data_IF_388245593764
#
_entry.id   IF_388245593764
#
_cell.length_a   1.000
_cell.length_b   1.000
_cell.length_c   1.000
_cell.angle_alpha   90.00
_cell.angle_beta   90.00
_cell.angle_gamma   90.00
#
_symmetry.space_group_name_H-M   'P 1'
#
loop_
_entity.id
_entity.type
_entity.pdbx_description
1 polymer ?
#
# COMPACT_ATOMS: atom_id res chain seq x y z
N UNK A 1 39.47 -6.98 40.99
CA UNK A 1 39.20 -8.19 40.56
C UNK A 1 38.60 -6.95 39.14
N UNK A 2 38.48 -7.47 38.18
CA UNK A 2 37.87 -7.05 36.47
C UNK A 2 37.25 -8.02 36.42
N UNK A 3 36.31 -7.84 35.97
CA UNK A 3 35.40 -9.07 35.44
C UNK A 3 35.14 -8.95 33.82
N UNK A 4 35.65 -9.13 33.01
CA UNK A 4 35.64 -9.36 31.56
C UNK A 4 34.27 -9.88 30.77
N UNK A 5 33.29 -9.26 30.45
CA UNK A 5 32.15 -9.97 30.06
C UNK A 5 32.12 -9.65 28.62
N UNK A 6 32.42 -10.87 27.69
CA UNK A 6 32.33 -10.92 26.17
C UNK A 6 31.03 -11.18 25.84
N UNK A 7 30.17 -10.69 25.15
CA UNK A 7 29.36 -10.58 24.68
C UNK A 7 29.34 -11.36 23.67
N UNK A 8 28.63 -12.53 23.52
CA UNK A 8 28.10 -12.64 22.06
C UNK A 8 26.91 -12.11 21.11
N UNK A 9 27.15 -11.73 20.28
CA UNK A 9 26.03 -10.86 19.50
C UNK A 9 25.72 -11.91 18.84
N UNK A 10 24.17 -11.92 19.19
CA UNK A 10 23.21 -12.53 17.70
C UNK A 10 23.09 -11.78 16.62
N UNK A 11 22.81 -12.06 15.57
CA UNK A 11 22.95 -11.37 14.41
C UNK A 11 21.25 -11.52 14.46
N UNK A 12 21.44 -9.90 14.10
CA UNK A 12 19.30 -9.43 14.41
C UNK A 12 19.36 -10.33 12.88
N UNK A 13 18.14 -11.12 13.01
CA UNK A 13 17.46 -11.58 11.93
C UNK A 13 16.76 -10.45 11.22
N UNK A 14 17.47 -10.25 9.79
CA UNK A 14 17.07 -9.39 8.87
C UNK A 14 15.42 -9.64 8.51
N UNK A 15 15.20 -8.56 9.18
CA UNK A 15 13.53 -8.46 8.71
C UNK A 15 13.19 -7.91 7.43
N UNK A 16 12.89 -8.77 6.58
CA UNK A 16 13.15 -8.65 5.30
C UNK A 16 11.87 -7.16 5.11
N UNK A 17 12.34 -6.04 4.92
CA UNK A 17 11.74 -4.85 4.14
C UNK A 17 10.64 -5.21 3.05
N UNK A 18 9.53 -5.40 2.79
CA UNK A 18 9.02 -5.73 1.81
C UNK A 18 9.49 -4.55 1.09
N UNK A 19 10.39 -5.33 -0.14
CA UNK A 19 10.40 -3.95 -1.33
C UNK A 19 9.75 -3.91 -2.13
N UNK A 20 9.25 -2.48 -2.55
CA UNK A 20 7.86 -2.51 -3.84
C UNK A 20 9.58 -2.33 -5.26
N UNK A 21 8.64 -2.77 -5.89
CA UNK A 21 9.08 -3.68 -7.16
C UNK A 21 8.88 -1.81 -8.13
N UNK A 22 9.39 -1.19 -8.69
CA UNK A 22 8.94 0.09 -9.36
C UNK A 22 9.62 0.29 -10.65
N UNK A 23 8.59 -0.39 -11.48
CA UNK A 23 9.21 -0.07 -13.17
C UNK A 23 8.44 1.25 -14.07
N UNK A 24 9.06 2.09 -13.70
CA UNK A 24 8.74 3.43 -14.27
C UNK A 24 9.73 4.04 -14.82
N UNK A 25 9.18 5.26 -15.75
CA UNK A 25 10.55 6.71 -15.53
C UNK A 25 9.47 7.42 -14.85
N UNK A 26 10.40 7.54 -14.19
CA UNK A 26 9.52 8.51 -12.83
C UNK A 26 8.77 8.18 -12.02
N UNK A 27 7.33 8.71 -11.87
CA UNK A 27 6.33 8.02 -11.50
C UNK A 27 5.67 6.85 -12.52
N UNK A 28 5.93 7.46 -13.60
CA UNK A 28 5.18 6.89 -14.90
C UNK A 28 5.13 5.53 -15.07
N UNK A 29 4.72 4.34 -14.81
CA UNK A 29 4.44 3.04 -14.72
C UNK A 29 3.85 2.20 -14.02
N UNK A 30 4.71 1.04 -13.51
CA UNK A 30 4.16 -0.28 -12.91
C UNK A 30 5.11 -0.26 -11.43
N UNK A 31 3.70 -0.46 -10.36
CA UNK A 31 4.47 -0.54 -9.10
C UNK A 31 4.06 -1.97 -8.72
N UNK A 32 4.72 -2.64 -8.05
CA UNK A 32 4.33 -4.05 -7.53
C UNK A 32 5.01 -4.23 -5.85
N UNK A 33 3.71 -4.29 -5.06
CA UNK A 33 4.40 -4.04 -3.50
C UNK A 33 3.93 -2.68 -3.15
N UNK A 34 4.94 -2.79 -1.72
CA UNK A 34 4.71 -1.20 -1.41
C UNK A 34 5.44 0.03 -1.93
N UNK A 35 5.13 0.11 -3.40
CA UNK A 35 5.59 1.34 -3.57
C UNK A 35 4.67 2.73 -3.30
N UNK A 36 4.99 3.43 -2.71
CA UNK A 36 4.32 4.57 -2.29
C UNK A 36 3.90 5.20 -3.11
N UNK A 37 4.51 5.66 -4.56
CA UNK A 37 3.49 6.61 -5.75
C UNK A 37 4.30 6.09 -6.66
N UNK A 38 2.88 5.97 -7.68
CA UNK A 38 2.87 5.65 -9.38
C UNK A 38 2.06 6.36 -9.77
N UNK A 39 1.97 6.78 -10.94
CA UNK A 39 0.93 7.28 -11.90
C UNK A 39 0.92 6.29 -13.38
N UNK A 40 0.29 5.34 -13.13
CA UNK A 40 0.28 3.92 -13.97
C UNK A 40 -0.91 3.23 -12.88
N UNK A 41 -0.12 1.75 -13.03
CA UNK A 41 -0.97 0.45 -12.16
C UNK A 41 0.00 0.01 -11.31
N UNK A 42 -0.54 0.62 -10.14
CA UNK A 42 0.02 -0.30 -8.60
C UNK A 42 -1.09 -1.73 -8.19
N UNK A 43 -0.04 -2.78 -8.25
CA UNK A 43 -0.09 -4.40 -7.26
C UNK A 43 0.52 -4.22 -5.95
N UNK A 44 -0.99 -4.54 -5.26
CA UNK A 44 0.20 -4.40 -3.66
C UNK A 44 -0.56 -5.66 -2.98
N UNK A 45 -0.11 -6.33 -2.25
CA UNK A 45 -0.73 -7.56 -1.42
C UNK A 45 -1.46 -6.83 -0.23
N UNK A 46 -1.18 -5.95 0.48
CA UNK A 46 -1.16 -5.01 1.34
C UNK A 46 -0.95 -3.75 1.80
N UNK A 47 -1.69 -2.74 1.64
CA UNK A 47 -0.89 -1.27 1.53
C UNK A 47 -0.44 -1.26 3.77
N UNK A 48 0.39 -0.37 3.84
CA UNK A 48 0.07 0.25 4.98
C UNK A 48 0.46 1.92 5.02
N UNK A 49 1.47 2.04 6.16
CA UNK A 49 1.70 4.15 6.06
C UNK A 49 2.70 4.53 5.58
N UNK A 50 3.44 3.65 4.72
CA UNK A 50 4.19 3.50 2.97
C UNK A 50 3.46 4.02 2.20
N UNK A 51 2.25 4.07 1.85
CA UNK A 51 1.23 4.34 0.61
C UNK A 51 0.85 5.69 0.87
N UNK A 52 1.13 6.29 -0.07
CA UNK A 52 1.17 8.24 -0.60
C UNK A 52 0.35 8.45 -1.63
N UNK A 53 0.55 7.37 -2.99
CA UNK A 53 -0.29 8.10 -3.62
C UNK A 53 0.15 7.21 -5.27
N UNK A 54 -1.30 7.25 -5.36
CA UNK A 54 -2.00 6.36 -6.85
C UNK A 54 -2.62 7.29 -7.98
N UNK A 55 -2.27 7.99 -9.17
CA UNK A 55 -3.23 8.27 -10.34
C UNK A 55 -2.91 7.49 -11.87
N UNK A 56 -4.37 6.66 -11.86
CA UNK A 56 -4.56 5.38 -12.41
C UNK A 56 -5.30 4.01 -11.52
N UNK A 57 -4.51 3.26 -11.65
CA UNK A 57 -5.10 1.55 -10.95
C UNK A 57 -4.55 1.13 -10.16
N UNK A 58 -5.35 1.22 -8.49
CA UNK A 58 -4.38 0.87 -7.65
C UNK A 58 -5.17 -0.62 -7.30
N UNK A 59 -4.54 -1.78 -7.25
CA UNK A 59 -5.20 -2.99 -6.77
C UNK A 59 -4.56 -3.68 -5.62
N UNK A 60 -5.37 -4.01 -4.77
CA UNK A 60 -4.88 -4.68 -3.20
C UNK A 60 -5.45 -6.00 -2.85
N UNK A 61 -4.78 -6.85 -2.66
CA UNK A 61 -5.71 -8.57 -2.33
C UNK A 61 -6.07 -8.74 -0.61
N UNK A 62 -5.30 -7.24 -0.09
CA UNK A 62 -5.58 -7.26 1.91
C UNK A 62 -6.14 -6.33 1.78
N UNK A 63 -6.99 -5.86 3.76
CA UNK A 63 -7.09 -4.77 4.23
C UNK A 63 -5.85 -4.24 4.51
N UNK A 64 -6.09 -3.05 4.57
CA UNK A 64 -4.94 -2.15 5.00
C UNK A 64 -4.18 -2.65 6.18
N UNK A 65 -2.87 -2.39 6.11
CA UNK A 65 -1.89 -2.77 8.02
C UNK A 65 -1.81 -1.56 8.51
N UNK A 66 -3.00 -1.18 9.50
CA UNK A 66 -2.91 0.45 10.41
C UNK A 66 -3.57 1.26 9.80
N UNK A 67 -3.28 2.21 9.85
CA UNK A 67 -3.67 3.71 9.20
C UNK A 67 -3.51 4.07 8.36
N UNK A 68 -3.91 4.47 7.08
CA UNK A 68 -3.73 4.61 5.54
C UNK A 68 -3.58 6.28 5.59
N UNK A 69 -2.96 6.91 4.94
CA UNK A 69 -3.05 8.05 4.40
C UNK A 69 -2.83 8.20 2.94
N UNK A 70 -2.98 7.59 2.25
CA UNK A 70 -2.36 7.61 0.83
C UNK A 70 -3.25 7.42 -0.15
N UNK A 71 -3.61 8.63 -1.20
CA UNK A 71 -4.66 9.12 -2.11
C UNK A 71 -4.75 8.37 -3.47
N UNK A 72 -5.76 8.10 -4.12
CA UNK A 72 -6.22 7.31 -4.60
C UNK A 72 -7.19 8.23 -5.91
N UNK A 73 -6.43 8.53 -7.07
CA UNK A 73 -7.16 9.46 -8.00
C UNK A 73 -7.05 8.23 -9.37
N UNK A 74 -8.29 7.90 -9.96
CA UNK A 74 -8.56 6.27 -10.64
C UNK A 74 -9.62 5.87 -10.04
N UNK A 75 -8.56 4.40 -10.38
CA UNK A 75 -9.61 2.66 -9.83
C UNK A 75 -8.99 2.61 -8.92
N UNK A 76 -9.72 1.91 -7.79
CA UNK A 76 -9.11 1.34 -6.65
C UNK A 76 -10.19 0.03 -6.74
N UNK A 77 -8.96 -1.23 -6.92
CA UNK A 77 -9.75 -2.73 -6.66
C UNK A 77 -9.26 -3.11 -5.07
N UNK A 78 -9.74 -3.88 -4.86
CA UNK A 78 -9.88 -4.63 -3.70
C UNK A 78 -10.38 -5.60 -3.06
N UNK A 79 -9.80 -6.58 -2.31
CA UNK A 79 -10.10 -7.69 -1.44
C UNK A 79 -9.84 -7.80 -0.23
N UNK A 80 -10.46 -8.06 0.62
CA UNK A 80 -11.36 -7.62 1.04
C UNK A 80 -12.17 -6.61 0.72
N UNK A 81 -11.15 -5.39 0.82
CA UNK A 81 -11.61 -3.91 0.97
C UNK A 81 -10.85 -2.98 0.14
N UNK A 82 -11.12 -2.53 -0.62
CA UNK A 82 -10.39 -1.24 -1.43
C UNK A 82 -10.34 0.00 -0.51
N UNK A 83 -9.49 0.61 -0.17
CA UNK A 83 -9.17 1.88 0.60
C UNK A 83 -8.08 2.10 0.70
N UNK A 84 -8.20 3.59 0.75
CA UNK A 84 -7.83 5.11 0.70
C UNK A 84 -7.77 5.95 1.46
N UNK A 85 -6.85 7.33 2.02
CA UNK A 85 -7.69 8.16 2.65
C UNK A 85 -8.46 9.07 1.76
N UNK A 86 -7.98 9.83 0.66
CA UNK A 86 -8.76 9.84 -0.21
C UNK A 86 -9.23 9.39 -1.77
N UNK A 87 -9.99 9.07 -2.22
CA UNK A 87 -10.72 8.17 -3.25
C UNK A 87 -11.35 8.99 -4.49
N UNK A 88 -10.86 9.94 -5.24
CA UNK A 88 -11.76 10.28 -6.55
C UNK A 88 -11.21 9.01 -7.57
N UNK A 89 -12.40 8.53 -7.84
CA UNK A 89 -13.21 7.63 -9.23
C UNK A 89 -13.57 6.81 -8.79
N UNK A 90 -13.46 5.64 -9.19
CA UNK A 90 -14.13 3.89 -9.03
C UNK A 90 -13.86 3.19 -8.27
N UNK A 91 -14.56 3.03 -6.96
CA UNK A 91 -13.95 1.90 -6.50
C UNK A 91 -14.87 -0.04 -6.20
N UNK A 92 -14.10 -0.41 -6.75
CA UNK A 92 -14.43 -2.15 -6.51
C UNK A 92 -13.77 -2.79 -5.81
N UNK A 93 -14.64 -3.37 -5.32
CA UNK A 93 -14.59 -4.73 -4.09
C UNK A 93 -15.32 -5.52 -3.82
N UNK A 94 -15.13 -6.22 -2.72
CA UNK A 94 -16.12 -7.02 -1.86
C UNK A 94 -16.66 -5.90 -0.86
N UNK A 95 -16.08 -5.06 -0.24
CA UNK A 95 -16.40 -3.65 -0.24
C UNK A 95 -15.12 -2.51 -0.76
N UNK A 96 -15.62 -1.01 -0.43
CA UNK A 96 -15.46 0.02 -0.74
C UNK A 96 -15.01 0.81 0.36
N UNK A 97 -14.19 1.57 0.76
CA UNK A 97 -13.81 2.50 1.70
C UNK A 97 -13.03 3.64 1.34
N UNK A 98 -13.12 4.64 1.83
CA UNK A 98 -11.84 5.63 2.06
C UNK A 98 -11.91 6.19 3.79
N UNK A 99 -11.21 6.67 3.94
CA UNK A 99 -10.96 6.98 5.73
C UNK A 99 -11.98 8.74 5.75
N UNK A 100 -11.05 9.50 4.66
CA UNK A 100 -11.53 10.91 4.94
C UNK A 100 -12.52 10.97 4.11
N UNK A 101 -12.55 11.14 2.44
CA UNK A 101 -13.27 11.14 1.59
C UNK A 101 -13.39 10.40 0.03
N UNK A 102 -14.44 10.06 0.35
CA UNK A 102 -14.51 9.46 -1.78
C UNK A 102 -16.13 10.23 -2.12
N UNK A 103 -14.93 10.74 -3.56
CA UNK A 103 -15.34 11.23 -4.25
C UNK A 103 -15.87 10.35 -5.91
N UNK A 104 -17.21 9.75 -6.01
CA UNK A 104 -17.01 9.14 -7.39
C UNK A 104 -18.22 8.07 -6.99
N UNK A 105 -17.59 6.49 -7.96
CA UNK A 105 -18.66 5.42 -7.64
C UNK A 105 -18.05 4.49 -7.15
N UNK A 106 -18.90 3.70 -6.33
CA UNK A 106 -18.29 2.49 -5.45
C UNK A 106 -19.24 1.34 -5.93
N UNK A 107 -18.85 0.61 -6.00
CA UNK A 107 -19.16 -1.05 -6.41
C UNK A 107 -18.63 -2.14 -5.57
N UNK A 108 -19.76 -2.55 -4.75
CA UNK A 108 -19.13 -3.72 -3.96
C UNK A 108 -20.29 -4.75 -3.98
N UNK A 109 -19.62 -5.56 -4.09
CA UNK A 109 -20.44 -7.12 -4.24
C UNK A 109 -20.21 -7.99 -2.76
N UNK A 110 -21.33 -7.98 -2.27
CA UNK A 110 -21.98 -8.49 -0.96
C UNK A 110 -22.05 -10.24 -0.58
#
# INVERSE_FOLDING_TARGET
MLALVVGLAAGDPATANAQGLKIAVGDVGLGIGPVPRIDGLRLNFRDDDRFERVRGINATVWAPRGDIEGDVTGVALGVPLTGADELTGVGLGVGVGAVSDFTGIGVAVA
#
